data_IF_105995581991
#
_entry.id   IF_105995581991
#
_cell.length_a   1.000
_cell.length_b   1.000
_cell.length_c   1.000
_cell.angle_alpha   90.00
_cell.angle_beta   90.00
_cell.angle_gamma   90.00
#
_symmetry.space_group_name_H-M   'P 1'
#
loop_
_entity.id
_entity.type
_entity.pdbx_description
1 polymer ?
#
# COMPACT_ATOMS: atom_id res chain seq x y z
N UNK A 1 -28.34 -2.81 0.38
CA UNK A 1 -27.49 -1.81 1.12
C UNK A 1 -27.31 -0.61 0.43
N UNK A 2 -26.92 0.59 1.17
CA UNK A 2 -26.96 2.17 0.48
C UNK A 2 -25.94 2.52 0.70
N UNK A 3 -24.79 2.27 -0.65
CA UNK A 3 -23.91 2.94 -0.41
C UNK A 3 -23.29 4.62 -0.09
N UNK A 4 -22.27 4.70 0.96
CA UNK A 4 -21.97 6.01 1.35
C UNK A 4 -20.94 6.92 0.60
N UNK A 5 -20.85 7.80 -0.01
CA UNK A 5 -19.44 8.52 -0.67
C UNK A 5 -18.28 8.53 0.34
N UNK A 6 -17.72 8.52 0.09
CA UNK A 6 -16.02 8.43 0.49
C UNK A 6 -16.10 9.36 1.93
N UNK A 7 -15.34 9.15 3.19
CA UNK A 7 -15.25 10.04 4.25
C UNK A 7 -13.98 10.71 4.50
N UNK A 8 -13.50 11.99 4.70
CA UNK A 8 -12.40 12.63 4.83
C UNK A 8 -12.34 13.05 6.69
N UNK A 9 -11.16 12.23 7.07
CA UNK A 9 -10.44 12.80 8.08
C UNK A 9 -9.47 13.48 8.51
N UNK A 10 -9.36 14.38 9.06
CA UNK A 10 -7.84 15.42 9.59
C UNK A 10 -7.37 14.73 10.76
N UNK A 11 -7.08 13.88 11.60
CA UNK A 11 -6.69 13.68 12.60
C UNK A 11 -5.34 14.17 12.67
N UNK A 12 -5.06 15.25 13.94
CA UNK A 12 -3.93 16.31 13.60
C UNK A 12 -2.58 15.27 14.29
N UNK A 13 -1.36 15.59 13.55
CA UNK A 13 -0.11 14.72 13.87
C UNK A 13 0.28 15.68 15.58
N UNK A 14 -0.45 15.69 16.65
CA UNK A 14 0.28 16.11 17.76
C UNK A 14 2.10 15.81 17.99
N UNK A 15 2.71 15.13 17.75
CA UNK A 15 4.24 15.05 17.82
C UNK A 15 4.64 15.77 17.20
N UNK A 16 4.28 16.87 16.26
CA UNK A 16 4.75 17.91 15.28
C UNK A 16 4.68 19.27 15.60
N UNK A 17 5.88 20.05 15.42
CA UNK A 17 5.75 21.29 15.24
C UNK A 17 4.71 21.58 14.92
N UNK A 18 3.77 22.78 14.88
CA UNK A 18 2.75 23.43 14.17
C UNK A 18 1.35 22.23 14.26
N UNK A 19 1.21 21.05 14.85
CA UNK A 19 -0.05 20.21 14.83
C UNK A 19 -0.52 20.11 13.30
N UNK A 20 0.58 19.85 12.07
CA UNK A 20 0.05 19.59 10.91
C UNK A 20 -1.50 19.13 10.81
N UNK A 21 -2.39 18.91 9.99
CA UNK A 21 -3.55 17.65 10.31
C UNK A 21 -3.01 16.38 8.99
N UNK A 22 -3.60 15.58 9.20
CA UNK A 22 -3.07 14.50 8.05
C UNK A 22 -4.21 13.69 7.49
N UNK A 23 -4.74 14.45 6.30
CA UNK A 23 -5.96 14.15 6.04
C UNK A 23 -5.97 11.96 5.88
N UNK A 24 -7.08 11.54 5.75
CA UNK A 24 -7.04 10.10 5.92
C UNK A 24 -8.55 10.37 5.25
N UNK A 25 -8.92 9.36 3.83
CA UNK A 25 -9.97 9.31 3.29
C UNK A 25 -10.97 7.82 3.54
N UNK A 26 -11.73 7.17 4.26
CA UNK A 26 -12.39 6.03 4.46
C UNK A 26 -13.44 5.50 3.27
N UNK A 27 -13.14 4.54 2.81
CA UNK A 27 -13.53 3.88 1.75
C UNK A 27 -14.42 2.90 2.53
N UNK A 28 -15.15 3.06 3.80
CA UNK A 28 -15.82 2.08 4.12
C UNK A 28 -17.12 2.44 3.85
N UNK A 29 -18.15 0.81 3.40
CA UNK A 29 -19.83 1.05 2.62
C UNK A 29 -19.53 2.26 1.49
N UNK A 30 -18.18 1.78 0.58
CA UNK A 30 -18.80 2.94 -0.72
C UNK A 30 -18.89 1.69 -1.89
N UNK A 31 -19.19 1.89 -2.82
CA UNK A 31 -19.32 1.33 -4.12
C UNK A 31 -18.37 0.81 -4.33
N UNK A 32 -17.49 0.88 -4.28
CA UNK A 32 -16.00 -0.04 -4.36
C UNK A 32 -15.17 -0.91 -3.31
N UNK A 33 -16.10 -0.37 -2.43
CA UNK A 33 -15.51 -1.26 -0.74
C UNK A 33 -15.37 -2.74 -0.96
N UNK A 34 -16.11 -3.58 -1.73
CA UNK A 34 -16.25 -4.64 -2.44
C UNK A 34 -15.66 -5.40 -2.69
N UNK A 35 -15.76 -4.14 -4.33
CA UNK A 35 -14.32 -4.84 -5.07
C UNK A 35 -12.74 -4.42 -4.59
N UNK A 36 -12.91 -3.90 -4.00
CA UNK A 36 -11.56 -3.48 -3.27
C UNK A 36 -11.12 -4.57 -2.34
N UNK A 37 -11.81 -4.87 -1.85
CA UNK A 37 -11.77 -6.03 -1.14
C UNK A 37 -11.57 -7.84 -1.56
N UNK A 38 -12.51 -7.53 -2.80
CA UNK A 38 -12.02 -9.27 -3.61
C UNK A 38 -10.53 -8.79 -4.13
N UNK A 39 -10.35 -7.96 -4.66
CA UNK A 39 -8.90 -7.45 -5.16
C UNK A 39 -7.80 -7.52 -4.55
N UNK A 40 -8.33 -7.08 -3.19
CA UNK A 40 -7.28 -7.50 -2.16
C UNK A 40 -6.75 -8.84 -2.16
N UNK A 41 -7.88 -9.54 -2.09
CA UNK A 41 -7.87 -11.26 -2.11
C UNK A 41 -7.14 -11.79 -3.07
N UNK A 42 -7.74 -11.42 -4.34
CA UNK A 42 -7.01 -12.39 -5.55
C UNK A 42 -5.57 -11.81 -5.46
N UNK A 43 -5.01 -10.28 -5.09
CA UNK A 43 -3.78 -10.02 -5.51
C UNK A 43 -2.94 -10.63 -4.72
N UNK A 44 -3.44 -10.62 -3.50
CA UNK A 44 -2.57 -11.27 -2.23
C UNK A 44 -2.33 -12.97 -2.43
N UNK A 45 -3.16 -13.68 -3.01
CA UNK A 45 -3.15 -15.37 -3.87
C UNK A 45 -2.35 -15.37 -4.80
N UNK A 46 -2.60 -14.77 -6.20
CA UNK A 46 -1.86 -14.62 -7.09
C UNK A 46 -0.36 -13.56 -7.17
N UNK A 47 -0.10 -12.95 -6.71
CA UNK A 47 1.26 -11.99 -6.58
C UNK A 47 1.81 -13.08 -5.44
N UNK A 48 3.10 -13.18 -5.22
CA UNK A 48 3.95 -13.54 -4.57
C UNK A 48 5.11 -12.61 -4.55
N UNK A 49 4.86 -11.50 -3.80
CA UNK A 49 5.73 -10.52 -3.14
C UNK A 49 6.72 -10.56 -2.21
N UNK A 50 7.85 -11.42 -2.59
CA UNK A 50 8.55 -11.66 -1.29
C UNK A 50 10.33 -10.87 -1.18
N UNK A 51 10.65 -9.74 -0.20
CA UNK A 51 11.36 -9.43 -0.58
C UNK A 51 12.69 -10.01 0.57
N UNK A 52 13.66 -10.23 0.39
CA UNK A 52 14.80 -11.04 1.29
C UNK A 52 15.24 -9.99 2.24
N UNK A 53 14.47 -8.60 2.56
CA UNK A 53 15.41 -7.71 3.31
C UNK A 53 13.86 -6.87 3.49
N UNK A 54 12.55 -7.50 3.43
CA UNK A 54 11.25 -7.08 4.45
C UNK A 54 11.17 -7.98 5.57
N UNK A 55 10.56 -7.22 6.46
CA UNK A 55 10.82 -7.32 7.81
C UNK A 55 9.55 -7.72 8.54
N UNK A 56 8.95 -8.65 9.09
CA UNK A 56 6.95 -8.83 9.29
C UNK A 56 6.68 -7.59 10.27
N UNK A 57 7.76 -7.75 11.28
CA UNK A 57 6.75 -6.71 12.58
C UNK A 57 8.11 -6.27 13.16
N UNK A 58 7.86 -5.72 14.19
CA UNK A 58 8.52 -4.56 15.35
C UNK A 58 9.51 -5.63 16.26
N UNK A 59 9.30 -6.97 16.19
CA UNK A 59 9.87 -7.97 17.18
C UNK A 59 10.72 -8.32 16.76
N UNK A 60 10.40 -8.96 15.59
CA UNK A 60 11.57 -9.58 14.30
C UNK A 60 12.82 -8.69 13.74
N UNK A 61 12.29 -7.23 13.89
CA UNK A 61 13.22 -6.31 13.84
C UNK A 61 14.34 -6.35 14.80
N UNK A 62 13.70 -5.88 16.21
CA UNK A 62 14.60 -6.12 17.43
C UNK A 62 15.34 -7.34 17.29
N UNK A 63 14.84 -8.12 17.39
CA UNK A 63 15.60 -9.51 17.53
C UNK A 63 17.15 -9.70 16.90
N UNK A 64 16.65 -9.50 15.34
CA UNK A 64 17.80 -9.49 14.35
C UNK A 64 18.85 -8.49 14.63
N UNK A 65 18.64 -7.16 14.78
CA UNK A 65 19.46 -6.22 15.16
C UNK A 65 20.20 -6.23 16.39
N UNK A 66 19.66 -6.89 17.72
CA UNK A 66 19.98 -7.32 18.73
C UNK A 66 21.15 -8.39 18.76
N UNK A 67 20.86 -9.52 17.65
CA UNK A 67 21.81 -10.28 17.28
C UNK A 67 22.91 -10.62 16.56
N UNK A 68 22.88 -9.21 15.67
CA UNK A 68 24.39 -8.70 14.81
C UNK A 68 25.46 -8.44 15.77
N UNK A 69 26.95 -9.47 15.22
CA UNK A 69 27.69 -9.00 15.72
C UNK A 69 28.70 -7.91 15.08
N UNK A 70 28.44 -6.72 15.20
CA UNK A 70 29.15 -5.69 15.07
C UNK A 70 30.37 -5.12 15.52
N UNK A 71 31.80 -4.95 14.82
CA UNK A 71 32.98 -4.81 14.73
C UNK A 71 33.11 -3.47 15.45
N UNK A 72 34.01 -2.89 16.39
CA UNK A 72 34.34 -1.49 17.20
C UNK A 72 34.38 -0.71 15.93
N UNK A 73 33.36 0.23 16.59
CA UNK A 73 33.48 1.81 15.98
C UNK A 73 32.61 1.26 14.66
N UNK A 74 31.51 0.72 14.58
CA UNK A 74 30.15 0.78 13.46
C UNK A 74 29.54 2.27 13.66
N UNK A 75 28.69 2.86 12.88
CA UNK A 75 27.39 3.75 12.78
C UNK A 75 26.41 3.32 12.44
N UNK A 76 25.41 3.23 12.74
CA UNK A 76 24.13 2.61 11.80
C UNK A 76 23.28 4.03 11.33
N UNK A 77 22.27 3.85 10.29
CA UNK A 77 21.60 4.74 9.26
C UNK A 77 20.00 4.51 9.26
N UNK A 78 19.90 5.43 9.84
CA UNK A 78 18.14 5.04 9.27
C UNK A 78 17.32 6.20 8.21
N UNK A 79 16.59 5.66 7.12
CA UNK A 79 15.81 6.36 6.42
C UNK A 79 14.70 6.59 6.46
N UNK A 80 14.29 7.39 6.24
CA UNK A 80 12.44 7.76 5.86
C UNK A 80 11.77 8.23 5.30
N UNK A 81 11.13 7.77 4.43
CA UNK A 81 10.90 7.78 3.23
C UNK A 81 9.24 8.96 3.51
N UNK A 82 9.39 10.13 3.46
CA UNK A 82 8.62 10.93 3.39
C UNK A 82 7.13 10.74 2.72
N UNK A 83 6.08 11.34 2.82
CA UNK A 83 4.86 11.00 2.20
C UNK A 83 4.41 9.75 1.21
N UNK A 84 5.05 8.57 2.11
CA UNK A 84 4.93 7.43 1.21
C UNK A 84 3.95 7.28 -0.21
N UNK A 85 2.73 7.35 0.49
CA UNK A 85 1.81 6.97 0.06
C UNK A 85 0.97 7.85 -1.61
N UNK A 86 1.30 9.20 -1.31
CA UNK A 86 1.01 9.69 -2.34
C UNK A 86 2.15 10.16 -3.32
N UNK A 87 3.90 9.37 -2.66
CA UNK A 87 4.43 9.67 -3.84
C UNK A 87 4.52 8.38 -4.39
N UNK A 88 3.57 7.21 -4.35
CA UNK A 88 3.44 6.01 -5.22
C UNK A 88 3.01 6.61 -6.68
N UNK A 89 3.91 6.03 -7.95
CA UNK A 89 3.72 6.23 -9.25
C UNK A 89 2.60 5.15 -9.45
N UNK A 90 1.25 5.41 -9.53
CA UNK A 90 0.17 4.68 -9.74
C UNK A 90 0.46 3.89 -10.76
N UNK A 91 0.58 4.65 -11.92
CA UNK A 91 0.86 3.81 -13.21
C UNK A 91 2.20 2.91 -13.34
N UNK A 92 3.26 3.05 -13.35
CA UNK A 92 4.02 2.21 -13.16
C UNK A 92 3.67 0.64 -11.93
N UNK A 93 3.17 1.22 -10.79
CA UNK A 93 2.12 0.38 -9.95
C UNK A 93 1.36 -0.79 -10.79
N UNK A 94 0.45 -0.30 -11.97
CA UNK A 94 -0.03 -1.00 -12.63
C UNK A 94 0.32 -1.88 -13.62
N UNK A 95 1.42 -1.14 -14.36
CA UNK A 95 2.29 -2.03 -15.03
C UNK A 95 3.07 -3.32 -14.13
N UNK A 96 3.73 -3.17 -13.28
CA UNK A 96 4.29 -4.08 -12.81
C UNK A 96 2.93 -5.46 -11.82
N UNK A 97 1.80 -4.34 -11.55
CA UNK A 97 0.96 -5.83 -11.26
C UNK A 97 0.74 -6.47 -12.48
N UNK A 98 0.49 -5.94 -13.38
CA UNK A 98 0.12 -6.68 -14.79
C UNK A 98 1.39 -7.63 -15.09
N UNK A 99 2.54 -7.15 -15.13
CA UNK A 99 3.70 -8.25 -15.57
C UNK A 99 3.53 -9.32 -14.57
N UNK A 100 3.24 -8.74 -13.24
CA UNK A 100 3.07 -10.02 -12.33
C UNK A 100 2.14 -10.83 -12.67
N UNK A 101 0.87 -10.45 -12.79
CA UNK A 101 -0.48 -11.56 -13.21
C UNK A 101 -0.06 -12.21 -14.83
N UNK A 102 0.49 -11.54 -15.84
CA UNK A 102 0.98 -12.81 -16.96
C UNK A 102 1.65 -13.79 -16.31
N UNK A 103 2.13 -13.88 -15.33
CA UNK A 103 3.28 -15.07 -14.95
C UNK A 103 2.57 -15.74 -13.78
N UNK A 104 1.40 -15.88 -14.07
CA UNK A 104 0.46 -17.08 -13.42
C UNK A 104 -0.35 -17.77 -14.33
N UNK A 105 -1.16 -18.28 -13.78
CA UNK A 105 -2.13 -19.32 -14.61
C UNK A 105 -3.50 -18.68 -14.71
N UNK A 106 -3.70 -17.38 -14.47
CA UNK A 106 -4.51 -16.91 -14.57
C UNK A 106 -4.98 -16.79 -16.11
N UNK A 107 -6.54 -17.12 -16.68
CA UNK A 107 -6.73 -16.88 -17.69
C UNK A 107 -7.02 -15.52 -18.22
N UNK A 108 -6.83 -15.21 -19.65
CA UNK A 108 -6.47 -13.62 -19.83
C UNK A 108 -7.54 -12.61 -19.74
N UNK A 109 -8.51 -12.86 -19.83
CA UNK A 109 -10.03 -12.98 -19.82
C UNK A 109 -10.27 -12.15 -18.33
N UNK A 110 -9.48 -13.28 -17.27
CA UNK A 110 -9.61 -12.77 -15.60
C UNK A 110 -8.83 -11.03 -15.44
N UNK A 111 -7.23 -11.63 -16.52
CA UNK A 111 -6.41 -10.41 -15.74
C UNK A 111 -6.61 -9.09 -16.42
N UNK A 112 -7.69 -9.43 -17.13
CA UNK A 112 -8.31 -7.88 -18.65
C UNK A 112 -9.11 -7.16 -17.29
N UNK A 113 -10.11 -8.26 -16.41
CA UNK A 113 -10.95 -7.92 -15.51
C UNK A 113 -10.22 -7.53 -14.18
N UNK A 114 -9.17 -8.11 -13.61
CA UNK A 114 -8.81 -7.29 -12.52
C UNK A 114 -7.96 -5.93 -12.56
N UNK A 115 -7.30 -6.02 -13.97
CA UNK A 115 -6.57 -4.54 -14.18
C UNK A 115 -7.50 -3.36 -14.34
N UNK A 116 -8.75 -3.29 -15.10
CA UNK A 116 -9.83 -2.65 -15.25
C UNK A 116 -10.30 -2.41 -13.92
N UNK A 117 -10.79 -3.41 -13.26
CA UNK A 117 -10.96 -2.98 -11.82
C UNK A 117 -10.48 -2.35 -11.19
N UNK A 118 -9.08 -2.81 -11.30
CA UNK A 118 -7.59 -1.71 -9.99
C UNK A 118 -7.92 -0.72 -10.46
N UNK A 119 -7.49 0.10 -12.30
CA UNK A 119 -7.93 1.07 -12.62
C UNK A 119 -9.04 1.59 -12.23
N UNK A 120 -10.10 1.35 -12.38
CA UNK A 120 -12.00 1.70 -11.67
C UNK A 120 -11.32 2.12 -10.11
N UNK A 121 -11.04 1.38 -9.07
CA UNK A 121 -10.89 1.86 -8.23
C UNK A 121 -9.40 2.60 -7.91
N UNK A 122 -8.46 2.56 -8.80
CA UNK A 122 -7.18 3.93 -8.87
C UNK A 122 -8.11 4.87 -9.24
N UNK A 123 -8.73 5.23 -9.60
CA UNK A 123 -9.42 6.44 -10.63
C UNK A 123 -10.45 6.82 -9.15
N UNK A 124 -10.69 6.14 -9.06
CA UNK A 124 -11.50 6.54 -7.14
C UNK A 124 -11.14 7.05 -6.08
N UNK A 125 -9.38 6.86 -6.20
CA UNK A 125 -8.85 7.17 -4.80
C UNK A 125 -8.41 8.49 -4.23
N UNK A 126 -9.51 9.02 -3.91
CA UNK A 126 -8.70 10.46 -3.61
C UNK A 126 -7.97 10.62 -3.11
N UNK A 127 -7.02 10.00 -2.35
CA UNK A 127 -6.03 10.10 -1.14
C UNK A 127 -4.94 10.60 -2.62
N UNK A 128 -4.65 10.15 -3.97
CA UNK A 128 -3.73 10.69 -4.60
C UNK A 128 -3.92 11.94 -5.33
N UNK A 129 -5.26 12.62 -5.38
CA UNK A 129 -5.83 13.71 -5.44
C UNK A 129 -5.74 14.95 -4.70
N UNK A 130 -5.45 14.64 -3.18
CA UNK A 130 -5.11 15.87 -2.26
C UNK A 130 -3.68 15.87 -2.52
N UNK A 131 -3.44 16.49 -3.27
CA UNK A 131 -1.68 17.08 -3.29
C UNK A 131 -2.29 18.71 -3.29
#
# INVERSE_FOLDING_TARGET
MNPNPPLLYGPPKIHKVDIPIRPVVSFSNTPVSKITQWLNHILKNSINIHSNFSIQNSIELTKQISSLNLPPKFSMVSFDVTNLFPSIPSSECLTLVTEHLLKTDLPDASIQLIISLLQLCSRQNYILQIQ
#
